data_IF_434980224035
#
_entry.id   IF_434980224035
#
_cell.length_a   1.000
_cell.length_b   1.000
_cell.length_c   1.000
_cell.angle_alpha   90.00
_cell.angle_beta   90.00
_cell.angle_gamma   90.00
#
_symmetry.space_group_name_H-M   'P 1'
#
loop_
_entity.id
_entity.type
_entity.pdbx_description
1 polymer ?
#
# COMPACT_ATOMS: atom_id res chain seq x y z
N UNK A 1 11.46 23.13 -3.13
CA UNK A 1 10.45 21.37 -2.81
C UNK A 1 9.91 20.99 -4.05
N UNK A 2 10.21 19.89 -3.89
CA UNK A 2 9.28 19.12 -5.00
C UNK A 2 7.83 18.10 -4.52
N UNK A 3 7.35 19.35 -5.23
CA UNK A 3 5.58 18.92 -4.89
C UNK A 3 5.37 17.59 -4.96
N UNK A 4 5.60 16.93 -6.44
CA UNK A 4 5.45 15.51 -6.54
C UNK A 4 5.97 14.54 -5.37
N UNK A 5 6.83 15.17 -4.64
CA UNK A 5 7.44 13.91 -3.94
C UNK A 5 6.98 13.92 -2.18
N UNK A 6 6.04 15.37 -1.84
CA UNK A 6 5.81 15.52 -0.89
C UNK A 6 4.47 15.00 -1.14
N UNK A 7 3.94 15.17 -2.40
CA UNK A 7 2.59 14.08 -2.07
C UNK A 7 2.75 12.22 -2.04
N UNK A 8 3.66 11.54 -3.15
CA UNK A 8 3.99 10.88 -3.10
C UNK A 8 4.50 10.61 -1.29
N UNK A 9 5.15 10.49 -0.52
CA UNK A 9 5.27 10.86 0.68
C UNK A 9 3.88 10.79 1.83
N UNK A 10 3.50 11.85 1.75
CA UNK A 10 2.34 11.80 2.43
C UNK A 10 1.14 10.64 2.18
N UNK A 11 1.25 10.53 0.64
CA UNK A 11 0.12 9.02 -0.15
C UNK A 11 1.04 7.64 0.61
N UNK A 12 2.24 7.59 0.74
CA UNK A 12 3.05 6.52 0.43
C UNK A 12 4.39 6.34 1.79
N UNK A 13 3.72 6.20 2.78
CA UNK A 13 4.71 5.83 4.10
C UNK A 13 4.30 4.84 5.02
N UNK A 14 4.74 4.40 5.96
CA UNK A 14 4.62 3.32 6.63
C UNK A 14 3.55 3.42 7.62
N UNK A 15 2.83 4.83 7.86
CA UNK A 15 1.69 4.70 8.78
C UNK A 15 0.47 4.70 8.00
N UNK A 16 0.57 5.00 6.49
CA UNK A 16 -0.45 5.28 5.52
C UNK A 16 -0.45 3.76 5.02
N UNK A 17 0.54 2.69 4.60
CA UNK A 17 0.60 1.95 4.52
C UNK A 17 -0.01 0.60 5.59
N UNK A 18 0.24 1.01 7.05
CA UNK A 18 -0.25 -0.22 7.72
C UNK A 18 -1.65 0.30 7.98
N UNK A 19 -2.30 1.32 7.68
CA UNK A 19 -3.43 1.85 7.52
C UNK A 19 -4.56 1.58 6.86
N UNK A 20 -4.22 1.15 5.29
CA UNK A 20 -4.62 0.59 3.95
C UNK A 20 -4.32 -1.04 4.33
N UNK A 21 -3.44 -1.58 4.79
CA UNK A 21 -3.13 -2.96 4.67
C UNK A 21 -4.82 -3.56 6.35
N UNK A 22 -4.50 -2.52 6.89
CA UNK A 22 -5.16 -2.75 7.84
C UNK A 22 -6.90 -2.81 7.73
N UNK A 23 -7.38 -1.86 6.72
CA UNK A 23 -8.47 -1.99 5.78
C UNK A 23 -8.78 -2.70 5.39
N UNK A 24 -7.75 -3.41 4.35
CA UNK A 24 -8.09 -4.20 3.50
C UNK A 24 -8.41 -5.68 4.11
N UNK A 25 -7.60 -5.26 5.04
CA UNK A 25 -7.64 -7.05 5.78
C UNK A 25 -9.30 -6.99 6.90
N UNK A 26 -9.84 -6.11 7.22
CA UNK A 26 -10.98 -5.78 7.62
C UNK A 26 -12.04 -6.03 6.80
N UNK A 27 -12.07 -5.88 5.07
CA UNK A 27 -13.13 -5.89 4.03
C UNK A 27 -12.65 -7.06 3.30
N UNK A 28 -11.22 -8.21 3.30
CA UNK A 28 -10.93 -8.91 2.66
C UNK A 28 -11.02 -10.25 3.42
N UNK A 29 -11.63 -11.32 3.51
CA UNK A 29 -11.45 -12.66 3.99
C UNK A 29 -11.26 -13.57 2.78
N UNK A 30 -10.00 -14.18 3.12
CA UNK A 30 -9.86 -15.37 1.98
C UNK A 30 -9.56 -16.26 3.08
N UNK A 31 -10.89 -16.99 2.80
CA UNK A 31 -11.24 -18.54 3.31
C UNK A 31 -9.80 -19.31 3.48
N UNK A 32 -9.41 -20.17 4.37
CA UNK A 32 -8.59 -21.35 4.20
C UNK A 32 -6.77 -20.65 4.44
N UNK A 33 -6.82 -19.35 4.51
CA UNK A 33 -5.68 -19.34 4.40
C UNK A 33 -5.25 -18.34 5.66
N UNK A 34 -4.18 -18.63 6.19
CA UNK A 34 -3.45 -17.91 7.41
C UNK A 34 -3.85 -15.95 7.64
N UNK A 35 -4.46 -15.77 8.58
CA UNK A 35 -3.71 -14.23 8.87
C UNK A 35 -2.74 -13.78 8.25
N UNK A 36 -1.73 -14.26 8.38
CA UNK A 36 -0.52 -14.11 8.31
C UNK A 36 -0.27 -14.15 6.75
N UNK A 37 -1.03 -14.95 6.32
CA UNK A 37 -0.14 -15.24 5.12
C UNK A 37 -1.28 -14.34 4.31
N UNK A 38 -2.45 -14.08 4.49
CA UNK A 38 -3.30 -13.04 4.23
C UNK A 38 -2.91 -11.79 4.18
N UNK A 39 -1.78 -11.38 5.37
CA UNK A 39 -1.22 -10.02 5.37
C UNK A 39 -0.44 -10.06 4.67
N UNK A 40 1.09 -11.33 4.41
CA UNK A 40 1.89 -11.00 2.98
C UNK A 40 1.38 -10.38 1.50
N UNK A 41 0.41 -11.17 0.98
CA UNK A 41 -0.28 -11.39 0.08
C UNK A 41 -1.29 -9.42 0.40
N UNK A 42 -1.74 -8.89 1.05
CA UNK A 42 -1.82 -7.59 1.14
C UNK A 42 -0.76 -6.41 0.65
N UNK A 43 0.46 -6.95 1.32
CA UNK A 43 1.03 -6.00 1.45
C UNK A 43 2.19 -6.50 -0.06
N UNK A 44 2.40 -7.24 -0.61
CA UNK A 44 2.57 -7.81 -2.06
C UNK A 44 1.73 -6.88 -2.92
N UNK A 45 0.27 -6.57 -2.64
CA UNK A 45 -0.44 -6.15 -3.41
C UNK A 45 -0.42 -4.27 -3.15
N UNK A 46 0.01 -3.77 -1.93
CA UNK A 46 -0.04 -2.60 -1.75
C UNK A 46 1.32 -2.31 -2.21
N UNK A 47 2.51 -3.08 -2.28
CA UNK A 47 3.36 -2.41 -2.70
C UNK A 47 3.67 -2.22 -3.92
N UNK A 48 2.83 -3.16 -5.00
CA UNK A 48 2.85 -3.31 -6.28
C UNK A 48 2.49 -1.72 -6.64
N UNK A 49 1.11 -1.94 -5.95
CA UNK A 49 0.29 -0.50 -6.34
C UNK A 49 0.98 0.68 -5.84
N UNK A 50 2.15 1.39 -5.15
CA UNK A 50 2.74 1.80 -4.49
C UNK A 50 3.97 2.54 -5.69
N UNK A 51 4.21 1.67 -5.95
CA UNK A 51 5.35 1.54 -6.99
C UNK A 51 4.72 2.13 -8.36
N UNK A 52 3.70 1.61 -9.29
CA UNK A 52 2.95 1.87 -9.92
C UNK A 52 2.50 3.33 -9.36
N UNK A 53 2.12 3.58 -8.70
CA UNK A 53 1.36 5.29 -8.40
C UNK A 53 2.54 5.77 -8.20
N UNK A 54 3.98 6.18 -7.58
CA UNK A 54 4.43 6.84 -7.20
C UNK A 54 5.29 7.35 -8.67
N UNK A 55 5.56 5.52 -9.26
CA UNK A 55 5.88 6.18 -10.77
C UNK A 55 5.45 7.10 -11.72
N UNK A 56 4.24 7.16 -11.40
CA UNK A 56 3.72 7.90 -12.53
C UNK A 56 3.22 9.57 -11.41
N UNK A 57 3.20 9.56 -10.30
CA UNK A 57 3.61 10.71 -9.42
C UNK A 57 4.83 11.36 -10.08
N UNK A 58 6.02 10.53 -10.17
CA UNK A 58 7.14 10.77 -9.92
C UNK A 58 8.06 11.55 -11.28
N UNK A 59 6.93 11.21 -12.39
CA UNK A 59 7.34 11.08 -13.88
C UNK A 59 7.26 12.43 -14.25
N UNK A 60 8.34 12.57 -14.54
CA UNK A 60 9.05 14.22 -15.49
C UNK A 60 7.53 13.81 -17.05
#
# INVERSE_FOLDING_TARGET
MNLKQVVADYLFNDEMKAKIIDRLNDNVDVPFISEKTEEKILTAIYDSIEEVVKGAILKD
#
